data_IF_201496363451
#
_entry.id   IF_201496363451
#
_cell.length_a   1.000
_cell.length_b   1.000
_cell.length_c   1.000
_cell.angle_alpha   90.00
_cell.angle_beta   90.00
_cell.angle_gamma   90.00
#
_symmetry.space_group_name_H-M   'P 1'
#
loop_
_entity.id
_entity.type
_entity.pdbx_description
1 polymer ?
#
# COMPACT_ATOMS: atom_id res chain seq x y z
N UNK A 1 -20.63 3.15 8.88
CA UNK A 1 -19.49 2.06 8.91
C UNK A 1 -18.95 2.30 8.23
N UNK A 2 -17.07 3.02 8.56
CA UNK A 2 -16.03 3.15 8.20
C UNK A 2 -15.68 2.16 6.66
N UNK A 3 -15.51 2.57 5.74
CA UNK A 3 -14.61 1.81 4.49
C UNK A 3 -13.53 1.45 4.95
N UNK A 4 -12.82 0.49 5.02
CA UNK A 4 -11.44 -0.19 4.94
C UNK A 4 -10.76 0.38 3.36
N UNK A 5 -10.00 1.47 3.01
CA UNK A 5 -9.34 2.19 2.28
C UNK A 5 -8.40 1.48 1.57
N UNK A 6 -8.16 0.69 0.65
CA UNK A 6 -6.35 0.33 0.65
C UNK A 6 -6.09 1.66 -0.51
N UNK A 7 -4.90 1.87 -0.25
CA UNK A 7 -4.14 2.86 -1.34
C UNK A 7 -2.85 2.41 -1.83
N UNK A 8 -3.22 2.78 -3.14
CA UNK A 8 -2.12 2.33 -4.31
C UNK A 8 -1.86 2.91 -4.81
N UNK A 9 -0.67 3.11 -4.89
CA UNK A 9 0.49 4.36 -5.28
C UNK A 9 1.67 3.85 -6.16
N UNK A 10 0.90 3.81 -7.66
CA UNK A 10 1.36 3.43 -8.71
C UNK A 10 1.37 3.78 -10.08
N UNK A 11 1.96 4.07 -10.87
CA UNK A 11 2.47 5.37 -12.17
C UNK A 11 1.94 4.32 -13.37
N UNK A 12 2.40 2.81 -13.53
CA UNK A 12 2.48 2.19 -14.59
C UNK A 12 1.10 1.76 -14.74
N UNK A 13 0.36 1.99 -15.78
CA UNK A 13 -1.41 1.37 -15.66
C UNK A 13 -1.23 -0.22 -16.55
N UNK A 14 -0.52 -0.53 -16.82
CA UNK A 14 -0.19 -2.02 -16.99
C UNK A 14 -0.27 -2.87 -15.05
N UNK A 15 0.46 -2.00 -14.62
CA UNK A 15 0.81 -2.75 -13.60
C UNK A 15 -0.40 -2.63 -11.82
N UNK A 16 -1.02 -1.06 -12.59
CA UNK A 16 -2.18 -0.93 -11.35
C UNK A 16 -3.66 -2.03 -12.16
N UNK A 17 -3.09 -1.82 -13.39
CA UNK A 17 -4.17 -3.12 -13.57
C UNK A 17 -4.18 -4.72 -13.68
N UNK A 18 -3.09 -4.86 -12.88
CA UNK A 18 -2.99 -6.02 -12.42
C UNK A 18 -3.12 -6.07 -11.17
N UNK A 19 -2.70 -5.33 -10.84
CA UNK A 19 -2.59 -5.24 -9.02
C UNK A 19 -4.20 -5.02 -8.77
N UNK A 20 -4.91 -4.53 -9.56
CA UNK A 20 -6.47 -4.58 -9.32
C UNK A 20 -7.20 -6.01 -9.40
N UNK A 21 -6.66 -6.60 -10.60
CA UNK A 21 -7.03 -7.66 -11.24
C UNK A 21 -6.59 -8.53 -10.16
N UNK A 22 -5.63 -8.99 -9.79
CA UNK A 22 -5.93 -9.67 -8.65
C UNK A 22 -6.34 -9.56 -7.30
N UNK A 23 -6.78 -8.34 -6.78
CA UNK A 23 -7.38 -8.06 -5.84
C UNK A 23 -8.80 -8.47 -5.98
N UNK A 24 -9.71 -8.69 -7.05
CA UNK A 24 -10.64 -8.47 -7.32
C UNK A 24 -10.79 -9.89 -7.49
N UNK A 25 -9.87 -10.59 -7.78
CA UNK A 25 -9.83 -12.02 -8.35
C UNK A 25 -9.61 -12.90 -7.04
N UNK A 26 -9.23 -12.09 -5.62
CA UNK A 26 -9.68 -12.42 -4.55
C UNK A 26 -11.11 -11.82 -3.75
N UNK A 27 -11.87 -11.21 -4.56
CA UNK A 27 -13.06 -10.98 -4.29
C UNK A 27 -13.04 -10.26 -2.60
N UNK A 28 -11.61 -9.06 -2.77
CA UNK A 28 -11.41 -8.03 -1.91
C UNK A 28 -12.59 -6.86 -1.79
N UNK A 29 -12.96 -6.16 -1.30
CA UNK A 29 -14.24 -5.57 -1.75
C UNK A 29 -13.66 -4.61 -1.24
N UNK A 30 -12.38 -4.31 -0.84
CA UNK A 30 -12.23 -3.01 -0.26
C UNK A 30 -11.77 -1.54 -1.38
N UNK A 31 -12.68 -0.34 -0.71
CA UNK A 31 -12.49 0.21 -1.66
C UNK A 31 -10.80 0.34 -2.12
N UNK A 32 -10.24 1.05 -3.20
CA UNK A 32 -9.36 1.11 -4.06
C UNK A 32 -8.99 2.73 -4.42
N UNK A 33 -7.93 3.20 -3.32
CA UNK A 33 -7.99 4.67 -4.51
C UNK A 33 -6.51 4.37 -4.48
N UNK A 34 -6.31 5.02 -5.68
CA UNK A 34 -4.98 4.88 -6.86
C UNK A 34 -4.71 6.48 -6.88
N UNK A 35 -3.31 6.70 -6.56
CA UNK A 35 -2.27 7.79 -6.50
C UNK A 35 -1.59 7.30 -7.82
N UNK A 36 -0.91 8.26 -8.85
CA UNK A 36 -0.08 7.86 -9.84
C UNK A 36 1.28 8.43 -9.62
N UNK A 37 1.09 9.06 -8.78
CA UNK A 37 2.59 10.02 -8.30
C UNK A 37 2.76 9.91 -6.49
N UNK A 38 4.14 10.17 -6.29
CA UNK A 38 4.66 10.54 -4.82
C UNK A 38 3.73 12.05 -4.25
N UNK A 39 3.73 13.05 -5.40
CA UNK A 39 2.82 14.11 -4.90
C UNK A 39 1.85 13.60 -4.93
N UNK A 40 0.80 13.03 -5.58
CA UNK A 40 -0.41 12.55 -5.73
C UNK A 40 -0.36 12.11 -4.50
N UNK A 41 0.06 10.95 -3.89
CA UNK A 41 0.21 10.52 -2.77
C UNK A 41 0.46 11.09 -1.38
N UNK A 42 1.08 12.07 -0.96
CA UNK A 42 1.35 12.74 -0.11
C UNK A 42 -0.12 13.46 0.27
N UNK A 43 -0.39 14.57 -0.99
CA UNK A 43 -1.49 15.22 -0.87
C UNK A 43 -2.88 14.78 -0.46
N UNK A 44 -3.01 13.30 -0.93
CA UNK A 44 -4.12 12.28 -0.35
C UNK A 44 -4.02 12.02 1.22
N UNK A 45 -2.77 12.06 1.89
CA UNK A 45 -2.61 11.31 3.03
C UNK A 45 -2.11 12.69 4.16
N UNK A 46 -1.69 14.21 3.42
CA UNK A 46 -1.39 14.58 4.42
C UNK A 46 -1.59 16.16 3.67
N UNK A 47 -2.84 16.41 2.86
CA UNK A 47 -3.23 17.51 2.70
C UNK A 47 -4.37 17.79 3.13
N UNK A 48 -5.44 18.73 2.66
CA UNK A 48 -6.17 19.62 3.45
C UNK A 48 -7.37 18.75 3.79
N UNK A 49 -7.73 17.61 2.95
CA UNK A 49 -8.77 16.66 3.37
C UNK A 49 -8.60 15.30 3.50
N UNK A 50 -6.93 14.83 4.01
CA UNK A 50 -6.51 13.72 4.09
C UNK A 50 -7.63 12.32 4.12
N UNK A 51 -6.92 11.56 3.66
CA UNK A 51 -7.82 9.80 3.85
C UNK A 51 -6.89 9.21 4.47
N UNK A 52 -7.58 8.32 5.11
CA UNK A 52 -6.78 7.25 6.49
C UNK A 52 -7.12 6.04 5.88
N UNK A 53 -6.29 5.56 5.30
CA UNK A 53 -6.11 4.16 4.52
C UNK A 53 -5.73 3.28 5.53
N UNK A 54 -6.48 2.04 5.48
CA UNK A 54 -5.66 0.27 6.68
C UNK A 54 -4.37 0.62 6.02
N UNK A 55 -4.53 0.51 4.66
CA UNK A 55 -3.34 0.01 4.15
C UNK A 55 -2.54 0.65 3.05
N UNK A 56 -1.58 1.10 2.83
CA UNK A 56 -0.91 1.74 1.57
C UNK A 56 0.07 0.72 1.02
N UNK A 57 0.00 0.32 -0.08
CA UNK A 57 0.62 -0.55 -1.49
C UNK A 57 1.78 0.77 -2.23
N UNK A 58 2.91 0.58 -2.17
CA UNK A 58 3.72 1.62 -2.37
C UNK A 58 4.62 1.04 -3.43
N UNK A 59 4.26 1.48 -4.54
CA UNK A 59 5.60 1.52 -5.41
C UNK A 59 6.97 2.17 -5.16
N UNK A 60 8.08 1.78 -5.36
CA UNK A 60 9.19 2.77 -4.86
C UNK A 60 10.06 3.38 -6.46
N UNK A 61 9.51 3.08 -7.35
CA UNK A 61 9.83 3.54 -8.41
C UNK A 61 8.99 4.83 -8.83
N UNK A 62 8.59 5.77 -8.24
CA UNK A 62 7.70 6.55 -9.14
C UNK A 62 8.14 7.90 -9.78
N UNK A 63 7.61 8.59 -10.41
CA UNK A 63 8.07 10.18 -10.88
C UNK A 63 7.72 10.78 -10.00
N UNK A 64 8.17 12.23 -9.87
CA UNK A 64 8.66 13.30 -9.41
C UNK A 64 8.63 12.98 -8.13
N UNK A 65 8.44 11.98 -7.47
CA UNK A 65 9.03 11.98 -5.47
C UNK A 65 8.70 10.10 -5.80
N UNK A 66 9.47 9.85 -5.59
CA UNK A 66 9.86 8.46 -5.40
C UNK A 66 9.33 7.56 -4.23
N UNK A 67 9.11 6.19 -4.02
CA UNK A 67 8.34 5.71 -3.25
C UNK A 67 9.08 5.86 -1.64
N UNK A 68 10.45 5.63 -1.59
CA UNK A 68 11.51 5.95 -0.22
C UNK A 68 11.28 7.13 0.07
N UNK A 69 11.14 7.98 -0.89
CA UNK A 69 10.85 9.84 -0.13
C UNK A 69 9.46 9.82 0.92
N UNK A 70 8.94 9.18 -0.52
CA UNK A 70 6.93 9.02 -0.12
C UNK A 70 7.03 8.86 1.55
N UNK A 71 7.82 7.09 1.40
CA UNK A 71 7.63 6.22 2.75
C UNK A 71 8.34 7.39 4.48
N UNK A 72 9.90 7.82 3.93
CA UNK A 72 10.42 8.77 4.24
C UNK A 72 9.27 9.61 5.29
N UNK A 73 8.70 10.66 4.16
CA UNK A 73 7.64 11.60 4.76
C UNK A 73 6.87 11.49 5.85
N UNK A 74 5.95 9.98 5.43
CA UNK A 74 4.83 9.50 5.95
C UNK A 74 5.27 8.76 7.70
N UNK A 75 6.78 8.72 7.69
CA UNK A 75 7.13 7.97 9.39
C UNK A 75 7.43 9.19 9.59
N UNK A 76 7.94 10.24 9.56
CA UNK A 76 7.80 11.80 9.89
C UNK A 76 7.07 12.46 10.62
N UNK A 77 5.26 12.16 9.60
CA UNK A 77 4.32 12.52 10.00
C UNK A 77 3.53 11.98 11.72
N UNK A 78 3.37 12.50 12.13
CA UNK A 78 2.57 12.24 13.47
C UNK A 78 1.25 11.40 13.23
N UNK A 79 0.63 11.86 11.99
CA UNK A 79 -0.67 11.24 11.40
C UNK A 79 -0.51 9.71 10.89
N UNK A 80 0.86 9.93 10.40
CA UNK A 80 0.80 8.85 9.22
C UNK A 80 2.10 7.86 9.64
N UNK A 81 2.72 8.02 10.68
CA UNK A 81 3.78 7.41 11.15
C UNK A 81 3.36 5.89 11.70
N UNK A 82 2.27 5.34 11.86
CA UNK A 82 1.69 4.20 11.91
C UNK A 82 0.99 3.23 10.91
N UNK A 83 0.80 4.09 10.05
CA UNK A 83 -0.01 3.10 9.04
C UNK A 83 0.73 2.03 8.49
N UNK A 84 0.22 0.93 7.90
CA UNK A 84 1.10 -0.01 7.84
C UNK A 84 0.97 -0.33 5.74
N UNK A 85 2.38 0.06 6.06
CA UNK A 85 2.67 0.68 3.74
C UNK A 85 3.69 -1.47 3.81
N UNK A 86 2.85 -1.70 2.78
CA UNK A 86 3.88 -2.62 1.90
C UNK A 86 4.33 -2.31 0.85
N UNK A 87 5.36 -2.33 0.32
CA UNK A 87 6.57 -1.91 -1.10
C UNK A 87 5.83 -3.03 -1.82
N UNK A 88 5.79 -1.91 -3.04
CA UNK A 88 5.95 -3.33 -4.63
C UNK A 88 6.76 -2.64 -5.08
N UNK A 89 7.74 -4.08 -5.27
CA UNK A 89 8.72 -3.86 -6.52
C UNK A 89 8.98 -4.35 -7.44
N UNK A 90 9.54 -4.72 -8.46
CA UNK A 90 10.25 -4.58 -9.49
C UNK A 90 11.37 -5.51 -8.94
N UNK A 91 12.29 -4.61 -8.15
CA UNK A 91 13.85 -4.59 -7.82
C UNK A 91 14.14 -5.68 -6.96
N UNK A 92 15.04 -6.87 -7.61
CA UNK A 92 15.29 -7.80 -6.86
C UNK A 92 16.61 -7.18 -5.93
N UNK A 93 16.99 -6.25 -6.10
CA UNK A 93 18.23 -5.91 -5.31
C UNK A 93 17.97 -5.38 -3.41
N UNK A 94 18.91 -6.46 -3.40
CA UNK A 94 18.69 -6.89 -1.86
C UNK A 94 18.71 -5.15 -0.54
N UNK A 95 19.92 -4.70 -1.53
CA UNK A 95 19.51 -3.17 -0.88
C UNK A 95 18.65 -2.45 -0.83
N UNK A 96 17.53 -2.21 -1.87
CA UNK A 96 16.69 -1.78 -1.83
C UNK A 96 15.61 -2.14 -0.76
N UNK A 97 15.49 -3.59 -0.91
CA UNK A 97 14.89 -4.13 0.23
C UNK A 97 15.12 -3.82 1.55
N UNK A 98 15.79 -3.28 1.78
CA UNK A 98 16.73 -3.32 3.18
C UNK A 98 16.81 -1.67 3.68
N UNK A 99 16.91 -1.17 2.04
CA UNK A 99 16.67 0.90 2.28
C UNK A 99 14.80 0.72 2.59
N UNK A 100 14.47 -0.35 2.97
CA UNK A 100 13.13 0.06 2.66
C UNK A 100 12.33 -0.41 3.98
N UNK A 101 12.45 -1.28 4.04
CA UNK A 101 12.84 -1.88 6.14
C UNK A 101 13.17 -0.50 7.15
N UNK A 102 14.42 -0.10 6.41
CA UNK A 102 15.06 1.32 7.65
C UNK A 102 14.33 2.34 7.21
N UNK A 103 13.66 2.26 6.31
CA UNK A 103 12.57 3.87 6.54
C UNK A 103 11.38 3.26 7.29
N UNK A 104 11.10 2.32 7.26
CA UNK A 104 9.76 1.71 8.15
C UNK A 104 8.72 0.98 7.27
N UNK A 105 9.16 0.51 6.21
CA UNK A 105 8.26 -0.44 5.77
C UNK A 105 8.09 -1.56 6.37
N UNK A 106 6.68 -2.10 6.63
CA UNK A 106 6.27 -3.49 7.09
C UNK A 106 6.07 -4.46 6.23
N UNK A 107 6.56 -4.56 4.71
CA UNK A 107 6.87 -5.75 4.02
C UNK A 107 7.30 -5.31 2.63
N UNK A 108 7.24 -5.93 2.00
CA UNK A 108 7.38 -6.13 0.51
C UNK A 108 6.44 -7.10 -0.21
N UNK A 109 6.35 -6.58 -1.93
CA UNK A 109 6.02 -7.71 -2.02
C UNK A 109 6.28 -7.49 -3.77
N UNK A 110 6.92 -8.32 -4.59
CA UNK A 110 7.85 -8.75 -5.80
C UNK A 110 6.34 -8.61 -6.93
N UNK A 111 6.35 -7.57 -7.53
CA UNK A 111 5.50 -7.37 -8.55
C UNK A 111 5.64 -8.39 -10.07
N UNK A 112 4.97 -9.12 -10.24
CA UNK A 112 3.38 -8.96 -10.25
C UNK A 112 3.15 -9.18 -9.00
N UNK A 113 1.82 -8.62 -8.72
CA UNK A 113 1.17 -8.94 -7.85
C UNK A 113 0.48 -9.83 -8.01
N UNK A 114 0.21 -10.84 -6.88
CA UNK A 114 -0.81 -11.89 -7.12
C UNK A 114 -1.67 -11.58 -5.79
N UNK A 115 -2.59 -12.80 -5.69
CA UNK A 115 -3.51 -12.65 -4.45
C UNK A 115 -2.49 -13.16 -3.23
N UNK A 116 -1.69 -14.67 -4.13
CA UNK A 116 -1.46 -15.24 -2.66
C UNK A 116 -0.29 -14.94 -1.52
N UNK A 117 0.62 -13.21 -2.57
CA UNK A 117 1.34 -12.63 -1.80
C UNK A 117 0.61 -11.48 -1.05
N UNK A 118 -0.19 -11.16 -1.64
CA UNK A 118 -1.20 -10.18 -1.13
C UNK A 118 -1.50 -10.76 0.71
N UNK A 119 -1.80 -11.70 0.33
CA UNK A 119 -2.89 -12.40 1.40
C UNK A 119 -1.72 -12.58 2.50
N UNK A 120 -0.70 -13.33 2.45
CA UNK A 120 0.89 -13.45 3.12
C UNK A 120 0.91 -12.45 3.66
N UNK A 121 0.99 -11.08 2.99
CA UNK A 121 1.64 -10.12 3.62
C UNK A 121 0.85 -9.77 4.76
N UNK A 122 -0.67 -9.50 4.22
CA UNK A 122 -2.00 -8.86 5.12
C UNK A 122 -1.62 -9.73 6.29
N UNK A 123 -1.71 -11.14 6.21
CA UNK A 123 -1.55 -11.99 7.94
C UNK A 123 -0.32 -11.53 8.47
N UNK A 124 0.94 -11.61 7.80
CA UNK A 124 2.38 -11.39 8.30
C UNK A 124 1.98 -9.85 9.26
N UNK A 125 1.51 -8.98 8.33
CA UNK A 125 1.30 -7.68 9.28
C UNK A 125 -0.29 -8.21 10.32
N UNK A 126 -0.47 -9.14 10.47
CA UNK A 126 -2.16 -8.86 11.26
C UNK A 126 -3.08 -8.23 10.88
N UNK A 127 -3.67 -8.00 9.26
CA UNK A 127 -4.03 -7.09 8.72
C UNK A 127 -5.31 -7.94 7.96
N UNK A 128 -5.32 -9.60 8.45
CA UNK A 128 -6.29 -10.24 7.36
C UNK A 128 -7.42 -9.61 7.89
N UNK A 129 -7.99 -8.89 8.76
CA UNK A 129 -9.56 -8.53 9.04
C UNK A 129 -9.68 -7.59 7.48
N UNK A 130 -8.33 -6.97 6.66
CA UNK A 130 -8.74 -6.00 5.85
C UNK A 130 -9.53 -6.70 4.32
N UNK A 131 -9.58 -7.82 4.39
CA UNK A 131 -9.90 -8.66 3.13
C UNK A 131 -10.37 -9.89 3.24
N UNK A 132 -11.60 -9.81 4.37
CA UNK A 132 -12.48 -10.59 4.68
C UNK A 132 -13.71 -9.68 3.98
N UNK A 133 -14.55 -10.65 2.76
CA UNK A 133 -15.95 -10.29 1.91
C UNK A 133 -16.82 -10.13 3.42
N UNK A 134 -16.30 -10.48 4.81
CA UNK A 134 -17.92 -10.09 5.67
C UNK A 134 -17.18 -9.59 6.75
N UNK A 135 -17.72 -8.50 7.68
CA UNK A 135 -17.07 -7.78 8.60
C UNK A 135 -17.22 -8.78 9.77
N UNK A 136 -16.78 -8.94 10.49
CA UNK A 136 -16.85 -9.46 11.88
C UNK A 136 -17.83 -9.41 12.77
N UNK A 137 -18.60 -10.23 13.68
CA UNK A 137 -19.57 -9.83 14.29
C UNK A 137 -19.36 -8.90 15.37
N UNK A 138 -20.02 -8.13 15.23
CA UNK A 138 -19.52 -6.72 16.47
C UNK A 138 -20.15 -7.93 18.11
N UNK A 139 -18.98 -7.63 18.93
CA UNK A 139 -19.69 -8.35 20.24
C UNK A 139 -19.75 -7.07 20.99
#
# INVERSE_FOLDING_TARGET
>A
MMQKIILLVEDNPDDIALTLRALKKGKILNKIIVAKDGVEALDLLLGENPIFPALILLDLKLPKLDGFEVLKRLRANDRTKLLPVVILTSSKEQLDILNGYALGANSYIHKPVDFDQFIDAVQNLGLYWLVLNELPPIE
#
